data_IF_242824234235
#
_entry.id   IF_242824234235
#
_cell.length_a   1.000
_cell.length_b   1.000
_cell.length_c   1.000
_cell.angle_alpha   90.00
_cell.angle_beta   90.00
_cell.angle_gamma   90.00
#
_symmetry.space_group_name_H-M   'P 1'
#
loop_
_entity.id
_entity.type
_entity.pdbx_description
1 polymer ?
#
# COMPACT_ATOMS: atom_id res chain seq x y z
N UNK A 1 22.42 19.04 -8.00
CA UNK A 1 21.92 18.73 -6.58
C UNK A 1 22.77 19.64 -5.80
N UNK A 2 22.88 20.05 -4.78
CA UNK A 2 23.70 20.64 -3.88
C UNK A 2 23.67 19.57 -2.51
N UNK A 3 24.96 19.79 -1.81
CA UNK A 3 24.94 18.80 -0.75
C UNK A 3 24.08 18.60 -0.09
N UNK A 4 23.20 19.22 0.62
CA UNK A 4 21.82 18.86 1.19
C UNK A 4 20.80 18.59 0.80
N UNK A 5 20.91 18.52 -0.96
CA UNK A 5 19.29 17.56 -1.19
C UNK A 5 20.26 16.10 -1.65
N UNK A 6 21.24 15.60 -1.76
CA UNK A 6 21.98 14.51 -1.79
C UNK A 6 21.60 13.92 -0.62
N UNK A 7 22.06 14.43 0.62
CA UNK A 7 21.91 14.19 2.08
C UNK A 7 20.11 13.77 2.41
N UNK A 8 19.40 14.71 1.81
CA UNK A 8 17.61 14.03 1.92
C UNK A 8 17.32 13.28 1.12
N UNK A 9 17.96 12.63 0.23
CA UNK A 9 18.04 11.47 -0.77
C UNK A 9 18.09 10.46 -0.30
N UNK A 10 19.44 10.24 0.88
CA UNK A 10 19.81 8.66 1.56
C UNK A 10 18.96 8.97 2.77
N UNK A 11 18.70 9.59 3.58
CA UNK A 11 18.38 9.31 4.76
C UNK A 11 17.27 8.83 4.89
N UNK A 12 16.42 8.18 3.87
CA UNK A 12 15.39 6.72 3.94
C UNK A 12 16.18 5.75 4.11
N UNK A 13 17.15 5.65 3.20
CA UNK A 13 17.54 4.45 3.18
C UNK A 13 18.91 4.00 4.71
N UNK A 14 19.15 5.31 5.21
CA UNK A 14 19.73 4.86 6.38
C UNK A 14 18.89 4.71 7.36
N UNK A 15 17.75 5.30 7.72
CA UNK A 15 16.84 5.35 8.46
C UNK A 15 16.65 3.58 8.18
N UNK A 16 15.93 2.73 6.83
CA UNK A 16 15.63 1.67 6.55
C UNK A 16 16.46 0.62 7.19
N UNK A 17 18.02 1.22 7.05
CA UNK A 17 19.06 0.45 7.45
C UNK A 17 19.31 0.22 8.39
N UNK A 18 19.60 0.96 9.34
CA UNK A 18 19.44 0.88 10.91
C UNK A 18 18.00 0.36 11.53
N UNK A 19 17.26 0.35 11.17
CA UNK A 19 16.22 -0.39 10.91
C UNK A 19 15.96 -1.96 11.14
N UNK A 20 16.29 -2.16 9.89
CA UNK A 20 16.26 -3.40 9.71
C UNK A 20 18.48 -4.32 10.64
N UNK A 21 18.76 -3.37 10.58
CA UNK A 21 20.08 -4.02 11.69
C UNK A 21 19.31 -4.02 12.97
N UNK A 22 17.64 -3.64 13.29
CA UNK A 22 17.63 -4.10 14.68
C UNK A 22 18.31 -2.68 15.56
N UNK A 23 18.86 -1.54 15.33
CA UNK A 23 19.11 -0.42 15.69
C UNK A 23 18.25 0.34 15.45
N UNK A 24 17.08 0.63 16.62
CA UNK A 24 16.18 1.51 16.65
C UNK A 24 16.42 2.70 16.67
N UNK A 25 16.93 3.35 17.73
CA UNK A 25 17.56 4.75 17.86
C UNK A 25 18.48 5.27 17.10
N UNK A 26 19.06 4.99 16.15
CA UNK A 26 19.81 5.41 15.35
C UNK A 26 18.19 5.49 13.79
N UNK A 27 17.59 4.53 13.55
CA UNK A 27 16.53 4.99 12.59
C UNK A 27 15.71 5.62 13.06
N UNK A 28 15.09 6.19 14.32
CA UNK A 28 14.12 7.05 14.83
C UNK A 28 14.41 8.20 14.78
N UNK A 29 16.20 8.40 15.08
CA UNK A 29 16.76 9.84 14.95
C UNK A 29 16.88 10.64 13.67
N UNK A 30 16.95 9.08 12.66
CA UNK A 30 17.28 10.10 11.34
C UNK A 30 15.98 10.21 10.23
N UNK A 31 14.34 9.17 10.92
CA UNK A 31 13.38 9.39 10.08
C UNK A 31 12.89 10.77 11.20
N UNK A 32 12.62 10.69 12.10
CA UNK A 32 12.73 12.54 12.71
C UNK A 32 13.23 13.33 12.39
N UNK A 33 14.11 13.75 11.95
CA UNK A 33 14.85 14.45 11.53
C UNK A 33 14.49 14.69 9.56
N UNK A 34 14.10 13.47 9.06
CA UNK A 34 13.46 13.49 7.78
C UNK A 34 12.22 14.53 8.42
N UNK A 35 11.23 14.28 8.81
CA UNK A 35 10.01 14.98 9.17
C UNK A 35 10.19 16.25 9.38
N UNK A 36 11.43 16.64 10.86
CA UNK A 36 11.71 18.27 10.74
C UNK A 36 12.03 18.74 9.90
N UNK A 37 12.81 18.32 8.67
CA UNK A 37 13.21 18.88 7.33
C UNK A 37 12.33 18.97 6.55
N UNK A 38 11.21 18.01 6.53
CA UNK A 38 10.33 18.01 5.56
C UNK A 38 9.26 19.40 5.85
N UNK A 39 8.68 19.47 7.09
CA UNK A 39 8.35 20.10 7.95
C UNK A 39 8.31 21.74 7.20
N UNK A 40 9.75 21.77 7.90
CA UNK A 40 10.46 23.32 7.87
C UNK A 40 10.68 23.64 6.21
N UNK A 41 10.61 22.96 5.17
CA UNK A 41 11.01 23.24 4.15
C UNK A 41 9.26 23.13 3.20
N UNK A 42 8.52 22.60 4.14
CA UNK A 42 7.27 22.47 3.36
C UNK A 42 6.90 21.53 2.08
N UNK A 43 8.09 20.28 2.61
CA UNK A 43 8.36 19.58 1.46
C UNK A 43 7.59 18.11 2.19
N UNK A 44 6.33 17.96 1.75
CA UNK A 44 5.06 16.57 2.12
C UNK A 44 5.47 15.25 1.39
N UNK A 45 6.32 14.97 0.46
CA UNK A 45 7.11 14.19 0.20
C UNK A 45 8.16 13.52 1.38
N UNK A 46 9.14 14.55 1.63
CA UNK A 46 9.79 13.73 3.23
C UNK A 46 9.10 13.80 3.95
N UNK A 47 8.32 14.81 4.44
CA UNK A 47 7.31 14.45 5.67
C UNK A 47 6.71 13.31 5.72
N UNK A 48 6.16 12.95 4.91
CA UNK A 48 5.20 11.54 4.34
C UNK A 48 6.24 10.49 4.71
N UNK A 49 7.74 10.63 3.83
CA UNK A 49 8.51 8.86 4.24
C UNK A 49 9.08 9.09 5.86
N UNK A 50 9.30 10.20 6.31
CA UNK A 50 9.94 10.25 7.87
C UNK A 50 8.38 9.81 8.80
N UNK A 51 7.88 10.18 8.68
CA UNK A 51 6.18 9.93 9.18
C UNK A 51 5.81 8.39 9.23
N UNK A 52 5.98 7.65 8.00
CA UNK A 52 6.11 6.40 7.61
C UNK A 52 6.83 5.68 8.38
N UNK A 53 8.06 6.21 8.52
CA UNK A 53 9.53 5.66 8.69
C UNK A 53 9.06 5.04 10.40
N UNK A 54 9.03 6.48 11.09
CA UNK A 54 8.67 6.55 12.42
C UNK A 54 7.03 5.93 13.21
N UNK A 55 6.31 5.72 12.10
CA UNK A 55 4.99 4.67 12.53
C UNK A 55 5.64 3.54 12.50
N UNK A 56 6.67 3.26 11.42
CA UNK A 56 7.01 1.53 11.27
C UNK A 56 8.05 1.17 12.26
N UNK A 57 8.76 2.01 13.00
CA UNK A 57 9.89 1.81 14.28
C UNK A 57 9.10 1.67 15.39
N UNK A 58 8.01 2.26 15.45
CA UNK A 58 7.24 2.96 16.65
C UNK A 58 6.29 1.38 17.00
N UNK A 59 5.73 0.84 15.85
CA UNK A 59 4.99 -0.54 15.50
C UNK A 59 6.19 -1.30 16.30
N UNK A 60 7.41 -1.84 15.19
CA UNK A 60 8.40 -3.00 16.00
C UNK A 60 8.91 -2.70 17.30
N UNK A 61 8.60 -1.74 17.67
CA UNK A 61 8.82 -1.21 19.56
C UNK A 61 7.49 -1.92 20.38
N UNK A 62 6.49 -1.95 19.48
CA UNK A 62 5.37 -2.51 20.37
C UNK A 62 4.34 -1.20 20.83
N UNK A 63 4.91 -0.14 20.27
CA UNK A 63 4.34 1.49 20.67
C UNK A 63 3.74 1.68 19.50
N UNK A 64 1.97 0.82 19.41
CA UNK A 64 1.37 0.82 18.63
C UNK A 64 0.50 2.14 18.45
N UNK A 65 -0.02 3.19 19.47
CA UNK A 65 -0.50 4.42 18.96
C UNK A 65 0.24 5.48 19.21
N UNK A 66 1.60 5.65 19.17
CA UNK A 66 2.43 6.47 18.56
C UNK A 66 2.74 5.68 16.87
N UNK A 67 2.69 4.93 17.06
CA UNK A 67 2.42 3.90 15.37
C UNK A 67 1.20 4.64 14.65
N UNK A 68 0.57 4.71 15.43
CA UNK A 68 -0.81 4.83 14.68
C UNK A 68 -0.85 6.22 14.08
N UNK A 69 -0.65 7.34 15.09
CA UNK A 69 -0.43 8.21 14.91
C UNK A 69 0.79 8.77 13.67
N UNK A 70 1.69 8.46 13.68
CA UNK A 70 2.66 8.71 12.62
C UNK A 70 2.27 8.04 11.19
N UNK A 71 1.58 6.78 11.33
CA UNK A 71 1.08 6.24 9.89
C UNK A 71 0.27 7.21 9.60
N UNK A 72 -1.11 7.64 10.26
CA UNK A 72 -1.87 8.55 9.83
C UNK A 72 -1.89 9.80 9.84
N UNK A 73 -0.82 10.23 10.43
CA UNK A 73 0.40 11.40 9.52
C UNK A 73 0.82 11.22 8.31
N UNK A 74 1.39 10.33 8.17
CA UNK A 74 1.74 10.09 6.45
C UNK A 74 0.95 10.25 5.74
N UNK A 75 -0.43 8.87 5.78
CA UNK A 75 -1.00 9.31 4.90
C UNK A 75 -2.06 10.94 5.19
N UNK A 76 -1.95 11.50 5.41
CA UNK A 76 -2.69 12.53 5.83
C UNK A 76 -1.82 13.56 4.87
N UNK A 77 -0.59 13.24 5.07
CA UNK A 77 0.59 14.43 3.86
C UNK A 77 0.91 13.82 2.28
N UNK A 78 0.53 12.21 2.37
CA UNK A 78 0.93 11.54 1.04
C UNK A 78 -0.08 12.19 0.33
N UNK A 79 -0.13 13.49 -0.03
CA UNK A 79 -0.92 13.35 -1.66
C UNK A 79 -1.11 13.59 -3.02
N UNK A 80 0.48 13.24 -2.67
CA UNK A 80 1.10 13.24 -4.37
C UNK A 80 0.60 11.68 -5.17
N UNK A 81 -0.15 11.71 -6.12
CA UNK A 81 -0.81 11.05 -6.94
C UNK A 81 0.25 10.37 -7.78
N UNK A 82 1.18 11.27 -8.54
CA UNK A 82 2.53 10.64 -9.01
C UNK A 82 3.57 9.76 -7.95
N UNK A 83 3.47 9.59 -6.55
CA UNK A 83 4.26 9.13 -5.96
C UNK A 83 3.28 8.25 -4.65
N UNK A 84 2.52 7.32 -4.34
CA UNK A 84 1.68 7.05 -3.92
C UNK A 84 2.44 6.07 -3.05
N UNK A 85 3.44 5.95 -2.71
CA UNK A 85 4.23 4.59 -2.01
C UNK A 85 4.15 5.00 -0.55
N UNK A 86 4.28 6.35 -0.13
CA UNK A 86 3.80 6.78 1.38
C UNK A 86 2.77 6.31 1.66
N UNK A 87 1.54 6.59 0.74
CA UNK A 87 0.12 5.75 1.21
C UNK A 87 -0.02 4.80 0.90
N UNK A 88 0.44 4.09 0.16
CA UNK A 88 0.60 2.57 0.35
C UNK A 88 0.81 2.06 1.41
N UNK A 89 2.31 2.38 1.81
CA UNK A 89 3.19 1.95 2.91
C UNK A 89 2.99 1.84 4.28
N UNK A 90 2.09 3.43 4.29
CA UNK A 90 1.20 3.59 5.83
C UNK A 90 0.32 2.91 6.15
N UNK A 91 -0.80 2.31 5.06
CA UNK A 91 -1.97 1.88 4.27
C UNK A 91 -1.37 0.36 5.20
N UNK A 92 -0.36 -0.31 4.85
CA UNK A 92 -0.24 -1.09 4.92
C UNK A 92 0.20 -1.67 6.57
N UNK A 93 0.76 -0.45 7.41
CA UNK A 93 1.38 -0.33 8.30
C UNK A 93 -0.45 -0.36 9.39
N UNK A 94 -1.40 0.55 9.10
CA UNK A 94 -2.68 0.33 9.48
C UNK A 94 -3.42 -0.88 9.64
N UNK A 95 -2.73 -1.22 8.50
CA UNK A 95 -3.86 -2.91 8.31
C UNK A 95 -3.37 -3.66 9.48
N UNK A 96 -1.93 -3.47 9.59
CA UNK A 96 -1.55 -4.41 10.52
C UNK A 96 -2.12 -4.24 12.04
N UNK A 97 -2.02 -2.79 12.06
CA UNK A 97 -2.76 -2.02 13.60
C UNK A 97 -3.95 -2.67 13.70
N UNK A 98 -4.79 -2.24 12.50
CA UNK A 98 -6.88 -2.87 12.86
C UNK A 98 -6.52 -4.54 12.94
N UNK A 99 -5.83 -5.33 12.16
CA UNK A 99 -5.69 -6.63 12.77
C UNK A 99 -5.38 -7.28 14.34
N UNK A 100 -4.59 -6.49 14.43
CA UNK A 100 -4.06 -5.98 16.36
C UNK A 100 -5.31 -6.09 16.84
N UNK A 101 -6.01 -4.89 16.69
CA UNK A 101 -6.86 -4.44 17.48
C UNK A 101 -8.49 -5.35 17.08
N UNK A 102 -8.56 -6.15 16.14
CA UNK A 102 -9.27 -6.88 15.85
C UNK A 102 -10.60 -6.84 15.16
N UNK A 103 -9.98 -5.13 14.74
CA UNK A 103 -11.14 -4.94 13.26
C UNK A 103 -9.98 -5.24 12.07
N UNK A 104 -11.01 -6.30 11.84
CA UNK A 104 -10.44 -7.72 10.62
C UNK A 104 -10.88 -6.65 9.34
N UNK A 105 -11.88 -6.38 9.38
CA UNK A 105 -12.96 -5.58 8.19
C UNK A 105 -11.83 -4.46 7.62
N UNK A 106 -11.46 -3.23 8.40
CA UNK A 106 -10.70 -2.49 8.22
C UNK A 106 -9.35 -3.00 7.76
N UNK A 107 -8.88 -4.19 8.47
CA UNK A 107 -7.17 -4.20 7.98
C UNK A 107 -7.57 -4.82 6.88
N UNK A 108 -8.87 -5.60 6.23
CA UNK A 108 -8.61 -6.47 4.71
C UNK A 108 -9.14 -5.21 3.83
N UNK A 109 -9.67 -4.30 4.19
CA UNK A 109 -9.48 -3.19 3.30
C UNK A 109 -8.32 -1.92 2.94
N UNK A 110 -8.09 -2.11 4.09
CA UNK A 110 -6.34 -1.05 4.19
C UNK A 110 -5.01 -2.47 3.05
N UNK A 111 -5.03 -3.41 3.43
CA UNK A 111 -4.09 -4.41 2.81
C UNK A 111 -4.45 -4.70 1.35
N UNK A 112 -5.76 -4.47 0.56
CA UNK A 112 -6.41 -4.58 -0.48
C UNK A 112 -6.00 -3.05 -1.36
N UNK A 113 -6.19 -1.85 -0.62
CA UNK A 113 -5.84 -0.75 -1.28
C UNK A 113 -4.59 -0.34 -1.59
N UNK A 114 -3.98 -1.31 -0.39
CA UNK A 114 -2.29 -0.89 -0.65
C UNK A 114 -1.74 -1.61 -1.56
N UNK A 115 -1.92 -3.17 -1.53
CA UNK A 115 -1.87 -3.83 -2.92
C UNK A 115 -2.10 -3.32 -3.90
N UNK A 116 -3.06 -2.58 -4.26
CA UNK A 116 -3.56 -2.11 -5.76
C UNK A 116 -2.70 -0.75 -5.77
N UNK A 117 -2.45 0.33 -4.50
CA UNK A 117 -1.54 1.57 -4.69
C UNK A 117 -0.01 1.01 -4.77
N UNK A 118 0.77 -0.02 -4.02
CA UNK A 118 1.90 -0.38 -4.31
C UNK A 118 2.77 -1.06 -5.54
N UNK A 119 1.38 -1.65 -6.31
CA UNK A 119 1.57 -2.71 -7.44
C UNK A 119 1.11 -1.60 -8.70
N UNK A 120 0.58 -1.05 -8.91
CA UNK A 120 0.03 0.08 -9.75
C UNK A 120 1.45 1.17 -10.14
N UNK A 121 1.98 1.64 -8.84
CA UNK A 121 3.09 2.26 -8.78
C UNK A 121 4.41 1.85 -9.17
N UNK A 122 4.57 0.18 -8.94
CA UNK A 122 5.75 -1.03 -9.27
C UNK A 122 6.42 -0.66 -7.99
N UNK A 123 6.31 -0.06 -6.55
CA UNK A 123 7.09 -0.94 -5.30
C UNK A 123 6.91 -1.97 -5.13
N UNK A 124 7.94 -2.66 -5.78
CA UNK A 124 7.95 -3.99 -5.87
C UNK A 124 8.02 -5.19 -4.12
N UNK A 125 9.07 -4.37 -3.40
CA UNK A 125 9.14 -4.44 -2.15
C UNK A 125 7.60 -4.27 -1.29
N UNK A 126 7.28 -3.22 -1.19
CA UNK A 126 5.83 -3.11 -0.93
C UNK A 126 4.69 -3.62 -1.08
N UNK A 127 4.95 -3.87 -2.33
CA UNK A 127 4.15 -5.23 -2.62
C UNK A 127 3.73 -6.72 -2.40
N UNK A 128 5.31 -7.32 -2.52
CA UNK A 128 5.65 -8.07 -1.51
C UNK A 128 5.35 -8.60 0.21
N UNK A 129 5.45 -7.35 0.73
CA UNK A 129 4.66 -6.97 1.94
C UNK A 129 3.23 -6.90 2.10
N UNK A 130 2.64 -6.56 0.95
CA UNK A 130 1.43 -6.32 0.91
C UNK A 130 0.26 -7.57 0.72
N UNK A 131 0.62 -8.95 0.38
CA UNK A 131 0.48 -9.85 0.18
C UNK A 131 0.77 -10.72 1.10
N UNK A 132 2.09 -10.13 1.82
CA UNK A 132 2.41 -11.19 3.43
C UNK A 132 0.86 -10.65 4.31
N UNK A 133 0.19 -9.20 4.10
CA UNK A 133 -0.73 -8.94 5.19
C UNK A 133 -1.99 -9.55 4.56
N UNK A 134 -2.17 -9.75 3.63
CA UNK A 134 -3.25 -10.85 2.61
C UNK A 134 -3.04 -12.10 3.19
N UNK A 135 -2.40 -12.82 3.26
CA UNK A 135 -1.75 -14.11 3.97
C UNK A 135 -2.55 -13.76 5.41
N UNK A 136 -1.71 -13.54 6.17
CA UNK A 136 -1.75 -13.01 8.18
C UNK A 136 -3.08 -13.36 7.96
N UNK A 137 -4.06 -12.06 7.37
CA UNK A 137 -5.79 -11.91 7.42
C UNK A 137 -6.21 -13.24 6.76
N UNK A 138 -5.98 -14.01 6.08
CA UNK A 138 -6.60 -15.33 5.31
C UNK A 138 -5.76 -16.65 6.25
N UNK A 139 -4.90 -16.43 6.98
CA UNK A 139 -4.07 -17.47 7.19
C UNK A 139 -5.38 -18.78 8.26
N UNK A 140 -5.99 -18.26 9.26
CA UNK A 140 -6.97 -19.03 9.56
C UNK A 140 -8.11 -20.13 9.00
N UNK A 141 -8.93 -18.96 8.02
CA UNK A 141 -9.87 -19.20 7.65
C UNK A 141 -9.53 -19.89 5.81
N UNK A 142 -8.49 -19.95 5.39
CA UNK A 142 -7.91 -19.89 3.99
C UNK A 142 -6.63 -19.80 4.01
N UNK A 143 -6.17 -21.24 4.87
CA UNK A 143 -4.69 -21.65 5.21
C UNK A 143 -4.36 -21.88 4.10
N UNK A 144 -4.60 -22.73 2.34
CA UNK A 144 -4.08 -22.97 1.73
C UNK A 144 -3.46 -21.41 0.35
N UNK A 145 -4.61 -20.82 0.93
CA UNK A 145 -3.98 -19.47 -0.20
C UNK A 145 -3.26 -18.50 0.47
N UNK A 146 -3.47 -18.38 1.92
CA UNK A 146 -2.27 -18.08 3.11
C UNK A 146 -0.53 -18.21 2.73
N UNK A 147 -0.83 -19.74 2.30
CA UNK A 147 0.62 -20.69 2.13
C UNK A 147 0.76 -20.06 1.06
N UNK A 148 0.08 -20.28 0.17
CA UNK A 148 0.63 -20.16 -1.72
C UNK A 148 1.05 -18.02 -1.56
N UNK A 149 0.30 -17.22 -1.33
CA UNK A 149 0.54 -15.84 -1.02
C UNK A 149 2.05 -15.88 -0.19
N UNK A 150 2.03 -16.28 0.91
CA UNK A 150 3.35 -16.38 1.53
C UNK A 150 4.81 -16.95 0.70
N UNK A 151 4.70 -18.03 0.06
CA UNK A 151 5.53 -18.56 -0.80
C UNK A 151 6.31 -18.02 -1.98
N UNK A 152 4.81 -17.10 -2.81
CA UNK A 152 4.96 -16.00 -3.97
C UNK A 152 5.99 -15.39 -3.42
N UNK A 153 5.94 -14.79 -2.36
CA UNK A 153 6.56 -13.79 -1.27
C UNK A 153 7.91 -14.20 -1.19
N UNK A 154 8.10 -15.31 -0.36
CA UNK A 154 9.82 -15.81 -0.29
C UNK A 154 10.14 -15.85 -1.94
N UNK A 155 9.45 -16.40 -2.93
CA UNK A 155 10.43 -16.32 -3.72
C UNK A 155 11.18 -14.89 -3.91
N UNK A 156 10.11 -13.81 -3.63
CA UNK A 156 10.49 -12.93 -4.18
C UNK A 156 11.79 -12.30 -3.42
N UNK A 157 11.66 -12.38 -2.83
CA UNK A 157 13.20 -12.44 -1.16
C UNK A 157 13.95 -13.31 -1.42
N UNK A 158 13.34 -14.29 -2.28
CA UNK A 158 15.03 -15.40 -2.89
C UNK A 158 16.03 -14.43 -3.79
N UNK A 159 14.82 -14.32 -5.04
CA UNK A 159 15.30 -14.25 -5.85
C UNK A 159 16.27 -12.53 -6.02
N UNK A 160 15.73 -11.81 -5.09
CA UNK A 160 15.83 -10.39 -5.31
C UNK A 160 17.48 -10.26 -4.21
N UNK A 161 17.63 -10.83 -3.60
CA UNK A 161 18.15 -10.83 -2.01
C UNK A 161 17.83 -9.76 -1.23
N UNK A 162 16.37 -9.09 -1.26
CA UNK A 162 16.33 -8.17 -0.40
C UNK A 162 15.69 -8.48 1.12
N UNK A 163 16.29 -8.63 1.75
CA UNK A 163 15.45 -8.89 3.15
C UNK A 163 14.38 -8.40 3.52
N UNK A 164 13.53 -8.90 4.43
CA UNK A 164 12.35 -8.47 5.16
C UNK A 164 12.91 -7.58 5.74
N UNK A 165 12.06 -6.24 6.41
CA UNK A 165 11.58 -5.66 7.48
C UNK A 165 11.54 -6.49 8.63
N UNK A 166 12.19 -5.97 9.58
CA UNK A 166 11.81 -6.73 11.26
C UNK A 166 10.08 -6.97 11.06
N UNK A 167 9.30 -6.46 11.50
CA UNK A 167 7.71 -6.30 11.76
C UNK A 167 7.36 -7.12 10.55
N UNK A 168 7.76 -7.36 9.06
CA UNK A 168 7.36 -8.01 8.29
C UNK A 168 7.84 -9.41 8.32
N UNK A 169 9.06 -9.84 8.67
CA UNK A 169 9.62 -10.98 9.02
C UNK A 169 8.85 -11.64 9.95
N UNK A 170 8.18 -10.68 11.34
CA UNK A 170 7.28 -11.51 12.56
C UNK A 170 6.10 -11.98 12.13
N UNK A 171 5.44 -10.73 11.19
CA UNK A 171 4.20 -11.24 10.39
C UNK A 171 4.63 -12.27 9.73
N UNK A 172 5.44 -12.58 8.65
CA UNK A 172 5.33 -13.46 7.80
C UNK A 172 5.51 -15.29 8.17
N UNK A 173 6.08 -15.03 9.64
CA UNK A 173 6.45 -16.47 10.43
C UNK A 173 4.94 -16.12 11.19
N UNK A 174 4.13 -15.39 11.75
CA UNK A 174 3.15 -16.02 12.30
C UNK A 174 2.01 -16.44 11.66
N UNK A 175 2.15 -15.73 10.06
CA UNK A 175 0.77 -16.03 9.19
C UNK A 175 1.25 -17.62 8.44
N UNK A 176 2.43 -18.27 8.52
CA UNK A 176 2.89 -19.37 7.93
C UNK A 176 2.72 -20.20 9.06
N UNK A 177 2.80 -19.61 10.53
CA UNK A 177 2.17 -20.91 11.74
C UNK A 177 0.62 -21.05 12.08
N UNK A 178 0.38 -19.81 11.89
CA UNK A 178 -1.29 -20.02 11.67
C UNK A 178 -2.04 -20.79 10.44
N UNK A 179 -1.14 -20.69 9.59
CA UNK A 179 -1.46 -21.56 8.13
C UNK A 179 -1.20 -23.02 8.35
N UNK A 180 0.05 -22.98 8.60
CA UNK A 180 0.22 -24.56 9.43
C UNK A 180 -0.64 -25.25 9.58
N UNK A 181 -1.21 -24.74 10.77
CA UNK A 181 -1.73 -25.09 12.45
C UNK A 181 -3.09 -25.26 11.82
N UNK A 182 -3.76 -24.41 10.93
CA UNK A 182 -5.17 -25.05 10.25
C UNK A 182 -5.49 -25.92 9.02
N UNK A 183 -4.29 -25.79 8.68
CA UNK A 183 -4.27 -27.19 7.45
C UNK A 183 -4.22 -28.28 7.82
N UNK A 184 -5.12 -29.33 7.42
CA UNK A 184 -4.62 -30.78 7.69
C UNK A 184 -3.25 -30.94 7.04
N UNK A 185 -2.79 -32.49 7.49
CA UNK A 185 -1.60 -32.65 7.24
C UNK A 185 -2.03 -33.49 5.77
N UNK A 186 -0.72 -32.86 5.18
CA UNK A 186 -0.79 -33.55 3.79
C UNK A 186 -0.51 -32.10 2.43
N UNK A 187 -1.41 -31.06 2.57
CA UNK A 187 -1.37 -29.80 1.40
C UNK A 187 -0.62 -29.03 1.38
N UNK A 188 0.10 -28.74 3.25
CA UNK A 188 1.07 -27.40 3.03
C UNK A 188 2.47 -27.18 1.65
N UNK A 189 3.10 -28.59 1.84
CA UNK A 189 3.94 -28.56 0.81
C UNK A 189 3.61 -28.41 -0.71
N UNK A 190 2.51 -29.01 -1.16
CA UNK A 190 1.94 -28.69 -2.28
C UNK A 190 1.11 -27.43 -2.55
N UNK A 191 0.78 -27.08 -1.33
CA UNK A 191 0.56 -25.16 -1.31
C UNK A 191 1.63 -24.17 -1.86
N UNK A 192 2.69 -24.44 -0.92
CA UNK A 192 3.89 -23.88 -0.94
C UNK A 192 4.39 -24.08 -2.22
N UNK A 193 4.54 -25.24 -3.09
CA UNK A 193 5.34 -25.39 -4.14
C UNK A 193 4.52 -24.37 -5.47
N UNK A 194 3.26 -24.59 -4.92
CA UNK A 194 2.06 -24.00 -5.97
C UNK A 194 2.84 -22.61 -6.01
N UNK A 195 2.86 -22.39 -4.82
CA UNK A 195 2.99 -20.56 -4.72
C UNK A 195 4.59 -19.70 -5.23
N UNK A 196 5.45 -20.61 -4.79
CA UNK A 196 6.81 -20.98 -5.40
C UNK A 196 6.78 -20.45 -6.30
N UNK A 197 5.68 -21.43 -7.75
CA UNK A 197 5.82 -20.99 -9.32
C UNK A 197 5.22 -19.30 -9.37
N UNK A 198 4.54 -18.77 -8.73
CA UNK A 198 3.63 -17.56 -8.92
C UNK A 198 4.78 -16.76 -9.02
N UNK A 199 4.77 -15.57 -10.57
CA UNK A 199 5.71 -14.40 -10.13
C UNK A 199 4.65 -13.42 -9.25
N UNK A 200 5.89 -12.73 -8.83
CA UNK A 200 4.74 -11.15 -7.87
C UNK A 200 3.55 -10.73 -8.65
N UNK A 201 3.62 -10.50 -10.03
CA UNK A 201 2.35 -10.09 -10.55
C UNK A 201 1.10 -11.34 -10.47
N UNK A 202 1.60 -12.36 -10.96
CA UNK A 202 0.50 -13.23 -10.78
C UNK A 202 0.29 -13.67 -9.21
N UNK A 203 0.91 -13.53 -8.58
CA UNK A 203 0.51 -13.62 -6.98
C UNK A 203 -0.49 -12.34 -6.76
N UNK A 204 0.07 -11.04 -7.45
CA UNK A 204 -1.13 -9.87 -6.93
C UNK A 204 -2.44 -10.35 -7.48
N UNK A 205 -2.29 -10.53 -8.16
CA UNK A 205 -3.68 -11.42 -9.55
C UNK A 205 -4.48 -12.33 -8.84
N UNK A 206 -3.55 -13.36 -8.35
CA UNK A 206 -3.97 -14.42 -7.05
C UNK A 206 -4.96 -14.00 -5.85
N UNK A 207 -4.37 -12.88 -5.03
CA UNK A 207 -4.80 -12.05 -3.64
C UNK A 207 -6.15 -11.29 -4.05
N UNK A 208 -5.75 -10.31 -5.57
CA UNK A 208 -7.18 -10.18 -6.06
C UNK A 208 -8.29 -10.82 -6.07
N UNK A 209 -8.22 -12.17 -6.75
CA UNK A 209 -9.13 -13.00 -6.91
C UNK A 209 -10.19 -13.10 -5.82
N UNK A 210 -9.50 -13.61 -4.38
CA UNK A 210 -10.27 -13.79 -3.13
C UNK A 210 -10.82 -12.69 -2.11
N UNK A 211 -10.40 -11.19 -2.72
CA UNK A 211 -11.09 -10.37 -2.29
C UNK A 211 -12.60 -10.77 -2.27
N UNK A 212 -13.35 -11.28 -3.03
CA UNK A 212 -14.89 -11.64 -3.25
C UNK A 212 -15.99 -10.50 -3.24
N UNK A 213 -17.31 -10.47 -3.39
CA UNK A 213 -18.17 -9.98 -3.60
C UNK A 213 -18.54 -9.15 -1.85
N UNK A 214 -17.82 -8.80 -1.32
CA UNK A 214 -18.02 -7.49 -0.21
C UNK A 214 -17.14 -6.80 0.35
N UNK A 215 -16.68 -5.42 0.58
CA UNK A 215 -17.81 -4.47 -0.13
C UNK A 215 -16.88 -2.99 -0.26
N UNK A 216 -16.00 -3.19 -1.07
CA UNK A 216 -16.47 -1.40 -1.67
C UNK A 216 -16.92 -2.05 -3.29
N UNK A 217 -18.31 -1.08 -3.37
CA UNK A 217 -18.67 -1.48 -4.53
C UNK A 217 -18.08 -1.46 -6.00
N UNK A 218 -17.60 -2.36 -6.71
CA UNK A 218 -17.03 -2.66 -7.80
C UNK A 218 -17.44 -1.63 -8.98
N UNK A 219 -18.73 -1.11 -8.47
CA UNK A 219 -19.60 -0.56 -9.52
C UNK A 219 -20.16 0.79 -8.76
N UNK A 220 -20.55 2.06 -9.29
CA UNK A 220 -21.31 3.17 -8.45
C UNK A 220 -20.24 4.05 -8.08
N UNK A 221 -20.59 5.22 -7.53
CA UNK A 221 -19.67 6.30 -7.30
C UNK A 221 -18.58 6.03 -5.48
N UNK A 222 -19.81 5.25 -5.01
CA UNK A 222 -18.74 4.55 -4.03
C UNK A 222 -17.67 3.82 -4.14
N UNK A 223 -17.69 2.92 -5.30
CA UNK A 223 -16.63 2.20 -5.96
C UNK A 223 -14.92 3.30 -5.76
N UNK A 224 -15.24 4.42 -6.16
CA UNK A 224 -13.66 5.23 -7.14
C UNK A 224 -12.73 5.50 -6.21
N UNK A 225 -11.75 5.10 -6.26
CA UNK A 225 -10.45 5.07 -5.51
C UNK A 225 -10.25 6.67 -5.12
N UNK A 226 -9.43 6.95 -4.30
CA UNK A 226 -8.73 8.64 -3.89
C UNK A 226 -8.78 9.40 -5.27
N UNK A 227 -7.82 8.70 -6.12
CA UNK A 227 -7.17 9.34 -7.24
C UNK A 227 -8.62 9.67 -8.50
N UNK A 228 -8.96 8.39 -8.52
CA UNK A 228 -10.22 8.63 -9.40
C UNK A 228 -11.26 9.75 -9.22
N UNK A 229 -11.63 9.50 -7.72
CA UNK A 229 -12.29 11.07 -7.42
C UNK A 229 -11.82 12.28 -8.08
N UNK A 230 -10.67 12.27 -7.31
CA UNK A 230 -9.40 13.56 -8.07
C UNK A 230 -9.62 13.93 -9.49
N UNK A 231 -9.49 12.64 -10.13
CA UNK A 231 -9.71 12.41 -11.56
C UNK A 231 -11.01 13.46 -12.12
N UNK A 232 -12.28 12.70 -11.35
CA UNK A 232 -13.71 13.05 -11.79
C UNK A 232 -13.86 14.47 -11.58
N UNK A 233 -13.61 15.04 -10.34
CA UNK A 233 -13.39 16.36 -9.97
C UNK A 233 -13.08 17.04 -10.67
N UNK A 234 -11.76 16.95 -11.05
CA UNK A 234 -11.03 18.00 -12.50
C UNK A 234 -11.93 17.65 -13.99
N UNK A 235 -12.49 16.72 -14.25
CA UNK A 235 -12.90 16.46 -15.05
C UNK A 235 -14.65 17.72 -15.08
N UNK A 236 -14.81 17.04 -13.78
CA UNK A 236 -16.57 18.02 -13.65
C UNK A 236 -16.21 19.60 -13.55
N UNK A 237 -14.82 20.04 -13.39
CA UNK A 237 -14.55 21.14 -13.73
C UNK A 237 -13.96 21.83 -15.06
N UNK A 238 -13.93 20.86 -15.77
CA UNK A 238 -13.85 21.22 -17.42
C UNK A 238 -12.36 20.93 -17.47
N UNK A 239 -11.81 19.91 -17.23
CA UNK A 239 -9.99 20.07 -17.62
C UNK A 239 -9.96 19.19 -18.48
N UNK A 240 -9.15 19.23 -19.63
CA UNK A 240 -9.36 18.10 -20.37
C UNK A 240 -8.06 17.19 -19.69
N UNK A 241 -7.85 16.12 -20.66
CA UNK A 241 -7.08 15.31 -20.25
C UNK A 241 -5.59 15.68 -19.98
N UNK A 242 -5.05 16.30 -20.89
CA UNK A 242 -4.13 17.24 -20.61
C UNK A 242 -3.53 18.32 -19.60
N UNK A 243 -4.61 18.85 -19.22
CA UNK A 243 -4.66 19.43 -18.22
C UNK A 243 -4.87 18.67 -17.04
N UNK A 244 -5.80 17.82 -16.67
CA UNK A 244 -5.47 16.77 -15.65
C UNK A 244 -4.41 15.97 -15.16
N UNK A 245 -3.53 15.70 -16.30
CA UNK A 245 -2.44 15.11 -16.53
C UNK A 245 -1.47 15.87 -16.13
N UNK A 246 -1.34 17.32 -16.62
CA UNK A 246 -0.97 18.63 -15.79
C UNK A 246 -0.76 18.66 -14.49
N UNK A 247 -2.47 18.80 -13.91
CA UNK A 247 -2.53 19.02 -12.33
C UNK A 247 -2.44 18.14 -11.37
N UNK A 248 -3.16 16.31 -11.78
CA UNK A 248 -2.52 15.34 -11.21
C UNK A 248 -1.57 15.10 -11.51
N UNK A 249 -0.28 15.72 -12.39
CA UNK A 249 1.00 15.50 -12.51
C UNK A 249 1.25 14.08 -13.27
N UNK A 250 0.69 13.20 -13.87
CA UNK A 250 0.38 12.33 -14.18
C UNK A 250 0.31 11.90 -15.91
N UNK A 251 1.08 11.02 -16.80
CA UNK A 251 0.61 11.09 -18.61
C UNK A 251 -0.59 11.19 -18.71
N UNK A 252 -1.17 11.47 -20.11
CA UNK A 252 -2.21 11.66 -20.85
C UNK A 252 -3.36 10.57 -20.89
N UNK A 253 -1.85 8.95 -20.78
CA UNK A 253 -2.25 7.93 -21.07
C UNK A 253 -2.78 7.06 -19.70
N UNK A 254 -2.53 7.50 -18.55
CA UNK A 254 -2.93 7.26 -17.14
C UNK A 254 -3.65 7.79 -16.54
N UNK A 255 -4.43 9.16 -17.10
CA UNK A 255 -5.77 9.95 -17.24
C UNK A 255 -6.31 9.21 -17.66
N UNK A 256 -6.55 8.53 -19.14
CA UNK A 256 -7.17 7.93 -19.97
C UNK A 256 -7.43 6.61 -19.59
N UNK A 257 -6.39 5.93 -18.65
CA UNK A 257 -6.43 4.32 -18.06
C UNK A 257 -7.45 4.93 -16.41
N UNK A 258 -7.53 5.97 -16.29
CA UNK A 258 -8.23 6.55 -14.89
C UNK A 258 -9.89 6.13 -15.11
N UNK A 259 -10.21 7.61 -16.69
CA UNK A 259 -11.22 7.81 -16.88
C UNK A 259 -11.95 6.21 -17.18
N UNK A 260 -11.48 5.21 -17.92
CA UNK A 260 -12.02 3.89 -18.49
C UNK A 260 -12.28 3.23 -16.92
N UNK A 261 -11.46 3.38 -16.01
CA UNK A 261 -11.84 2.45 -14.90
C UNK A 261 -13.23 3.11 -14.64
N UNK A 262 -12.87 4.77 -14.79
CA UNK A 262 -14.12 5.39 -13.82
C UNK A 262 -15.68 5.15 -14.75
N UNK A 263 -15.45 5.34 -15.94
CA UNK A 263 -16.25 5.34 -16.97
C UNK A 263 -17.50 3.52 -16.49
N UNK A 264 -16.18 2.38 -16.72
CA UNK A 264 -16.88 1.33 -16.08
C UNK A 264 -17.38 0.88 -14.67
N UNK A 265 -16.72 1.78 -14.01
CA UNK A 265 -17.32 1.86 -12.59
C UNK A 265 -19.03 2.82 -12.17
N UNK A 266 -18.68 3.72 -12.55
CA UNK A 266 -19.88 4.62 -12.58
C UNK A 266 -20.82 4.60 -13.58
N UNK A 267 -20.55 3.67 -14.96
CA UNK A 267 -22.22 3.42 -15.52
C UNK A 267 -21.70 4.75 -16.49
N UNK A 268 -20.97 5.45 -16.97
CA UNK A 268 -21.34 6.67 -17.94
C UNK A 268 -20.42 6.40 -19.20
N UNK A 269 -21.48 7.06 -20.35
CA UNK A 269 -20.94 6.70 -21.76
C UNK A 269 -19.70 7.53 -22.46
N UNK A 270 -19.49 8.24 -21.14
CA UNK A 270 -18.30 9.15 -21.74
C UNK A 270 -18.15 10.39 -20.55
N UNK A 271 -16.91 11.20 -20.85
CA UNK A 271 -16.88 12.70 -20.25
C UNK A 271 -17.89 13.65 -20.10
N UNK A 272 -18.95 13.86 -20.67
CA UNK A 272 -19.86 14.85 -20.36
C UNK A 272 -20.80 14.67 -19.42
N UNK A 273 -21.14 12.78 -19.67
CA UNK A 273 -22.12 12.73 -18.72
C UNK A 273 -21.88 12.29 -17.47
N UNK A 274 -20.43 11.70 -17.18
CA UNK A 274 -19.90 11.89 -16.59
C UNK A 274 -19.48 13.15 -15.94
N UNK A 275 -19.03 14.37 -16.18
CA UNK A 275 -19.48 15.40 -15.75
C UNK A 275 -21.30 16.11 -15.06
N UNK A 276 -21.84 15.68 -16.37
CA UNK A 276 -23.53 16.04 -15.97
C UNK A 276 -23.71 15.21 -14.54
N UNK A 277 -23.14 13.64 -14.18
CA UNK A 277 -22.99 13.14 -12.90
C UNK A 277 -22.92 14.03 -12.02
N UNK A 278 -21.68 14.00 -12.16
CA UNK A 278 -21.39 14.48 -10.90
C UNK A 278 -21.72 16.35 -10.15
N UNK A 279 -22.36 16.64 -11.31
CA UNK A 279 -23.14 18.25 -10.91
C UNK A 279 -24.22 17.97 -9.99
N UNK A 280 -24.74 16.80 -10.24
CA UNK A 280 -26.49 16.38 -9.87
C UNK A 280 -26.06 15.75 -8.38
N UNK A 281 -25.04 15.57 -7.99
CA UNK A 281 -24.46 14.94 -6.53
C UNK A 281 -23.58 15.36 -5.77
N UNK A 282 -23.63 16.71 -6.39
CA UNK A 282 -22.64 18.11 -5.52
C UNK A 282 -21.89 17.09 -4.77
N UNK A 283 -20.82 16.18 -5.38
CA UNK A 283 -19.37 15.91 -5.70
C UNK A 283 -17.75 16.83 -5.46
#
# INVERSE_FOLDING_TARGET
MEGTEIDMFVRPWLAMSAYAAHDPQPAHATAAEIVRIGRRRGNRWDESIGEWLLGTIAHAQGRHDDARTHLQASRAVATNPRFPFPLGRSSLGLAELARHDGDLTAAWDLAHDSLEILDDYGDRVGTAAALETVADLTAAGEPERALRLLAASQRFHDDTGIARLPTQADRFDRARTTAHAALHSGNASACWDAGSELSLADAVAYARRGRGERQRPQLGWDSLTPVERDVVRLVAAGHTNAEIGQRLFISINTVKKYLTRVYAKVDVDGRADLAAQVARRDL
#
